data_IF_819787540527
#
_entry.id   IF_819787540527
#
_cell.length_a   1.000
_cell.length_b   1.000
_cell.length_c   1.000
_cell.angle_alpha   90.00
_cell.angle_beta   90.00
_cell.angle_gamma   90.00
#
_symmetry.space_group_name_H-M   'P 1'
#
loop_
_entity.id
_entity.type
_entity.pdbx_description
1 polymer ?
#
# COMPACT_ATOMS: atom_id res chain seq x y z
N UNK A 1 -19.56 7.81 -58.53
CA UNK A 1 -21.63 7.73 -59.78
C UNK A 1 -22.07 6.19 -59.83
N UNK A 2 -23.03 5.90 -59.29
CA UNK A 2 -24.08 5.10 -59.73
C UNK A 2 -23.22 3.36 -59.52
N UNK A 3 -24.31 2.74 -58.71
CA UNK A 3 -25.14 2.52 -58.32
C UNK A 3 -25.81 1.19 -59.83
N UNK A 4 -26.35 0.24 -59.50
CA UNK A 4 -27.48 -0.68 -58.33
C UNK A 4 -27.27 -1.82 -59.06
N UNK A 5 -27.89 -3.15 -58.47
CA UNK A 5 -29.10 -3.78 -58.74
C UNK A 5 -29.00 -4.60 -60.02
N UNK A 6 -28.69 -6.15 -59.64
CA UNK A 6 -29.64 -6.84 -60.08
C UNK A 6 -29.64 -8.22 -59.96
N UNK A 7 -30.51 -8.94 -59.20
CA UNK A 7 -30.94 -10.20 -58.55
C UNK A 7 -31.16 -11.08 -59.64
N UNK A 8 -30.80 -12.39 -59.21
CA UNK A 8 -31.71 -13.87 -59.22
C UNK A 8 -30.65 -15.36 -59.09
N UNK A 9 -31.56 -15.99 -58.02
CA UNK A 9 -31.11 -17.62 -57.95
C UNK A 9 -32.14 -18.16 -58.73
N UNK A 10 -32.70 -19.93 -58.80
CA UNK A 10 -31.25 -20.58 -58.56
C UNK A 10 -31.14 -22.43 -59.11
N UNK A 11 -30.27 -23.26 -59.07
CA UNK A 11 -31.48 -24.35 -59.07
C UNK A 11 -30.34 -25.41 -58.87
N UNK A 12 -30.63 -26.31 -57.51
CA UNK A 12 -30.79 -27.16 -57.98
C UNK A 12 -29.39 -27.98 -57.62
N UNK A 13 -29.13 -29.06 -56.60
CA UNK A 13 -29.67 -29.97 -55.27
C UNK A 13 -28.70 -30.76 -55.06
N UNK A 14 -28.55 -31.65 -53.61
CA UNK A 14 -29.63 -32.90 -53.36
C UNK A 14 -29.25 -33.64 -51.90
N UNK A 15 -30.02 -33.21 -51.43
CA UNK A 15 -29.44 -34.43 -49.74
C UNK A 15 -30.77 -34.88 -49.26
N UNK A 16 -31.11 -35.33 -49.21
CA UNK A 16 -32.17 -36.07 -47.90
C UNK A 16 -31.98 -36.94 -46.83
N UNK A 17 -33.08 -36.49 -46.06
CA UNK A 17 -33.77 -37.85 -45.96
C UNK A 17 -34.82 -37.80 -44.25
N UNK A 18 -35.74 -37.96 -44.56
CA UNK A 18 -36.83 -38.52 -43.81
C UNK A 18 -37.25 -38.22 -42.33
N UNK A 19 -38.93 -38.13 -42.78
CA UNK A 19 -40.32 -37.67 -41.49
C UNK A 19 -40.25 -38.51 -40.85
N UNK A 20 -41.85 -38.97 -40.09
CA UNK A 20 -42.18 -38.03 -38.54
C UNK A 20 -42.97 -39.24 -38.07
N UNK A 21 -42.78 -38.75 -36.50
CA UNK A 21 -44.20 -39.47 -35.82
C UNK A 21 -44.28 -38.35 -34.42
N UNK A 22 -45.20 -37.77 -34.53
CA UNK A 22 -45.42 -36.77 -33.17
C UNK A 22 -46.56 -38.26 -32.03
N UNK A 23 -46.55 -37.63 -31.12
CA UNK A 23 -47.72 -37.61 -29.92
C UNK A 23 -47.48 -36.31 -29.34
N UNK A 24 -48.71 -35.86 -29.23
CA UNK A 24 -49.72 -34.81 -28.25
C UNK A 24 -50.28 -35.42 -26.89
N UNK A 25 -50.34 -34.18 -25.88
CA UNK A 25 -51.34 -34.26 -24.90
C UNK A 25 -50.81 -33.79 -23.48
N UNK A 26 -50.83 -32.34 -22.61
CA UNK A 26 -51.94 -31.90 -22.23
C UNK A 26 -51.71 -32.13 -21.02
N UNK A 27 -51.93 -31.36 -19.71
CA UNK A 27 -52.08 -30.18 -19.57
C UNK A 27 -51.43 -29.48 -17.88
N UNK A 28 -51.20 -28.82 -17.57
CA UNK A 28 -51.75 -27.73 -16.59
C UNK A 28 -50.82 -26.53 -16.39
N UNK A 29 -51.34 -25.63 -16.71
CA UNK A 29 -50.53 -24.06 -16.47
C UNK A 29 -52.04 -23.90 -14.99
N UNK A 30 -51.18 -23.12 -13.74
CA UNK A 30 -51.35 -21.83 -13.31
C UNK A 30 -50.29 -22.56 -11.80
N UNK A 31 -49.68 -21.78 -11.59
CA UNK A 31 -49.50 -20.90 -10.53
C UNK A 31 -48.25 -20.07 -10.35
N UNK A 32 -48.18 -18.72 -10.47
CA UNK A 32 -46.89 -18.01 -10.22
C UNK A 32 -46.13 -18.28 -9.32
N UNK A 33 -44.77 -18.32 -9.19
CA UNK A 33 -43.86 -17.98 -8.59
C UNK A 33 -42.08 -17.50 -9.65
N UNK A 34 -42.38 -16.42 -9.95
CA UNK A 34 -41.24 -16.02 -10.44
C UNK A 34 -40.16 -15.18 -8.98
N UNK A 35 -39.61 -16.53 -8.63
CA UNK A 35 -38.67 -16.27 -7.56
C UNK A 35 -37.33 -16.14 -8.54
N UNK A 36 -37.36 -14.42 -8.70
CA UNK A 36 -35.98 -13.75 -9.26
C UNK A 36 -35.06 -14.41 -8.26
N UNK A 37 -34.59 -15.29 -9.11
CA UNK A 37 -32.90 -15.75 -8.51
C UNK A 37 -32.28 -13.62 -8.56
N UNK A 38 -31.58 -13.42 -7.43
CA UNK A 38 -30.89 -12.36 -6.74
C UNK A 38 -29.88 -12.32 -8.65
N UNK A 39 -30.03 -11.03 -9.50
CA UNK A 39 -28.91 -11.13 -10.52
C UNK A 39 -28.25 -10.45 -9.21
N UNK A 40 -26.95 -11.02 -9.16
CA UNK A 40 -25.90 -10.59 -8.15
C UNK A 40 -25.57 -9.66 -9.52
N UNK A 41 -26.42 -8.58 -9.72
CA UNK A 41 -25.45 -7.19 -9.92
C UNK A 41 -23.84 -7.10 -9.57
N UNK A 42 -22.88 -7.40 -10.00
CA UNK A 42 -22.03 -6.81 -10.05
C UNK A 42 -22.16 -5.43 -10.63
N UNK A 43 -22.50 -4.30 -9.70
CA UNK A 43 -21.90 -3.05 -9.48
C UNK A 43 -20.81 -3.28 -9.57
N UNK A 44 -20.09 -2.72 -10.71
CA UNK A 44 -18.89 -1.85 -10.74
C UNK A 44 -18.60 -0.65 -9.17
N UNK A 45 -18.51 -1.17 -8.90
CA UNK A 45 -17.96 -0.45 -7.52
C UNK A 45 -16.78 -1.05 -7.50
N UNK A 46 -15.55 0.23 -7.69
CA UNK A 46 -14.74 0.15 -7.61
C UNK A 46 -14.60 0.45 -5.98
N UNK A 47 -14.20 -0.55 -5.35
CA UNK A 47 -13.77 -0.91 -4.00
C UNK A 47 -12.31 -0.42 -2.91
N UNK A 48 -11.85 -0.18 -4.44
CA UNK A 48 -10.33 0.83 -3.68
C UNK A 48 -10.60 2.12 -4.22
N UNK A 49 -10.05 3.15 -3.06
CA UNK A 49 -9.79 4.59 -3.40
C UNK A 49 -8.17 5.17 -2.97
N UNK A 50 -7.91 5.95 -3.69
CA UNK A 50 -6.98 6.67 -3.13
C UNK A 50 -6.75 7.49 -3.14
N UNK A 51 -5.69 8.62 -2.22
CA UNK A 51 -6.10 9.98 -2.18
C UNK A 51 -3.88 10.42 -2.05
N UNK A 52 -4.10 11.57 -2.48
CA UNK A 52 -3.00 12.55 -2.70
C UNK A 52 -3.08 13.00 -1.39
N UNK A 53 -2.13 12.50 -0.27
CA UNK A 53 -1.84 12.88 0.97
C UNK A 53 -1.14 14.29 0.82
N UNK A 54 -0.35 14.11 -0.45
CA UNK A 54 0.81 15.23 -0.35
C UNK A 54 0.14 16.40 -0.21
N UNK A 55 -0.72 16.92 -1.42
CA UNK A 55 -2.16 17.20 -1.71
C UNK A 55 -2.57 17.90 -0.19
N UNK A 56 -3.28 17.05 0.11
CA UNK A 56 -4.09 17.13 1.76
C UNK A 56 -2.95 18.28 2.42
N UNK A 57 -1.84 17.63 2.77
CA UNK A 57 -0.55 18.49 3.47
C UNK A 57 -0.33 20.14 3.19
N UNK A 58 -0.99 20.05 1.94
CA UNK A 58 -0.67 21.67 1.38
C UNK A 58 -2.24 22.65 1.66
N UNK A 59 -2.92 21.99 2.07
CA UNK A 59 -4.25 22.90 2.60
C UNK A 59 -3.49 23.76 3.90
N UNK A 60 -4.59 24.65 3.65
CA UNK A 60 -4.14 26.00 4.36
C UNK A 60 -3.67 25.84 6.19
N UNK A 61 -4.99 24.97 6.65
CA UNK A 61 -4.80 24.91 8.00
C UNK A 61 -3.58 23.92 8.36
N UNK A 62 -2.85 22.99 7.50
CA UNK A 62 -1.79 22.24 7.43
C UNK A 62 -0.79 23.34 7.28
N UNK A 63 -0.64 24.10 6.51
CA UNK A 63 0.48 25.36 5.99
C UNK A 63 0.85 26.19 7.28
N UNK A 64 -0.77 26.45 8.25
CA UNK A 64 -0.22 27.41 9.12
C UNK A 64 0.19 26.47 9.97
N UNK A 65 -0.31 25.34 10.25
CA UNK A 65 0.26 24.59 11.54
C UNK A 65 2.21 24.18 11.44
N UNK A 66 2.58 23.90 10.24
CA UNK A 66 4.11 23.86 9.80
C UNK A 66 4.55 25.43 10.03
N UNK A 67 3.84 26.41 9.37
CA UNK A 67 4.45 27.92 9.59
C UNK A 67 5.15 27.95 11.34
N UNK A 68 4.18 27.93 12.17
CA UNK A 68 3.68 28.11 13.28
C UNK A 68 4.89 27.01 14.39
N UNK A 69 5.04 25.38 13.72
CA UNK A 69 5.79 25.01 14.64
C UNK A 69 7.40 24.94 13.96
N UNK A 70 7.72 25.88 12.79
CA UNK A 70 8.85 26.01 12.09
C UNK A 70 9.54 27.51 13.28
N UNK A 71 8.25 28.19 13.06
CA UNK A 71 8.53 29.56 14.44
C UNK A 71 8.86 29.27 15.47
N UNK A 72 8.32 28.16 16.25
CA UNK A 72 8.39 27.07 17.68
C UNK A 72 9.89 26.59 17.65
N UNK A 73 10.11 26.23 16.32
CA UNK A 73 11.49 25.41 16.69
C UNK A 73 12.48 26.75 16.44
N UNK A 74 12.08 27.76 15.57
CA UNK A 74 13.55 28.53 15.76
C UNK A 74 13.57 29.60 17.08
N UNK A 75 12.43 29.48 17.92
CA UNK A 75 12.63 30.13 19.34
C UNK A 75 13.49 28.87 20.44
N UNK A 76 13.25 27.75 20.22
CA UNK A 76 12.95 26.64 21.09
C UNK A 76 14.96 26.49 21.07
N UNK A 77 15.60 26.27 19.60
CA UNK A 77 16.88 26.47 20.01
C UNK A 77 17.56 27.45 20.28
N UNK A 78 17.22 28.92 20.32
CA UNK A 78 17.52 30.19 21.22
C UNK A 78 18.03 29.69 22.23
N UNK A 79 16.90 29.25 22.83
CA UNK A 79 16.37 28.66 24.51
C UNK A 79 17.10 27.64 24.87
N UNK A 80 17.64 26.76 23.43
CA UNK A 80 18.44 25.69 23.97
C UNK A 80 19.68 26.16 24.49
N UNK A 81 20.25 26.80 23.18
CA UNK A 81 21.70 27.40 22.92
C UNK A 81 22.01 28.35 24.61
N UNK A 82 21.09 29.17 25.21
CA UNK A 82 21.41 29.93 26.33
C UNK A 82 21.40 28.80 27.76
N UNK A 83 20.47 27.75 27.64
CA UNK A 83 20.61 26.75 28.43
C UNK A 83 21.48 25.78 29.20
N UNK A 84 21.88 25.48 27.81
CA UNK A 84 23.36 25.19 28.33
C UNK A 84 23.99 25.30 28.35
N UNK A 85 24.38 26.67 28.24
CA UNK A 85 25.80 27.58 28.52
C UNK A 85 26.49 27.33 30.27
N UNK A 86 27.41 26.36 30.23
CA UNK A 86 28.37 27.01 31.72
C UNK A 86 27.36 25.48 32.26
N UNK A 87 26.54 24.84 31.37
CA UNK A 87 26.24 23.19 32.09
C UNK A 87 27.42 21.83 32.13
N UNK A 88 27.27 21.62 32.73
CA UNK A 88 27.50 20.27 32.98
C UNK A 88 27.34 18.75 31.85
N UNK A 89 27.93 17.97 31.46
CA UNK A 89 27.04 17.15 30.34
C UNK A 89 26.27 16.17 31.28
N UNK A 90 26.27 16.01 32.26
CA UNK A 90 25.25 15.49 32.46
C UNK A 90 23.77 16.18 32.65
N UNK A 91 23.88 17.61 32.82
CA UNK A 91 22.97 18.37 33.03
C UNK A 91 22.27 18.84 31.20
N UNK A 92 23.41 19.23 30.43
CA UNK A 92 23.25 19.28 29.09
C UNK A 92 22.11 18.20 28.29
N UNK A 93 22.22 16.95 29.09
CA UNK A 93 21.12 15.68 28.77
C UNK A 93 19.86 15.85 28.95
N UNK A 94 20.03 16.29 30.19
CA UNK A 94 18.21 16.24 30.57
C UNK A 94 17.84 17.64 30.20
N UNK A 95 18.41 18.70 29.66
CA UNK A 95 18.05 19.81 28.91
C UNK A 95 17.69 19.61 27.56
N UNK A 96 18.31 18.64 27.01
CA UNK A 96 18.20 17.96 25.51
C UNK A 96 16.92 17.29 25.30
N UNK A 97 16.80 16.39 26.10
CA UNK A 97 15.26 15.49 26.75
C UNK A 97 14.34 16.10 26.79
N UNK A 98 14.59 17.48 27.65
CA UNK A 98 13.17 18.70 27.75
C UNK A 98 13.00 19.11 26.49
N UNK A 99 13.86 19.82 26.09
CA UNK A 99 13.84 20.36 24.58
C UNK A 99 12.93 19.45 23.30
N UNK A 100 13.56 18.48 23.47
CA UNK A 100 12.86 17.69 22.12
C UNK A 100 11.46 17.35 22.72
N UNK A 101 11.40 16.90 24.26
CA UNK A 101 9.92 16.98 24.39
C UNK A 101 8.64 17.82 24.34
N UNK A 102 9.28 19.07 24.41
CA UNK A 102 8.70 20.17 23.74
C UNK A 102 8.24 20.59 22.57
N UNK A 103 9.05 20.14 21.95
CA UNK A 103 8.83 20.14 20.48
C UNK A 103 7.91 18.80 20.51
N UNK A 104 8.33 17.98 20.57
CA UNK A 104 7.43 16.49 20.40
C UNK A 104 5.95 17.32 20.97
N UNK A 105 5.50 17.77 21.99
CA UNK A 105 4.53 17.97 22.47
C UNK A 105 3.60 19.13 21.56
N UNK A 106 4.38 20.11 21.01
CA UNK A 106 4.24 21.08 20.44
C UNK A 106 3.34 20.75 19.05
N UNK A 107 4.57 19.85 18.11
CA UNK A 107 3.76 19.13 16.87
C UNK A 107 2.79 18.42 17.14
N UNK A 108 2.04 17.76 18.13
CA UNK A 108 1.11 16.71 18.95
C UNK A 108 0.27 17.85 18.52
N UNK A 109 -0.03 18.82 19.23
CA UNK A 109 -0.74 19.92 19.26
C UNK A 109 -1.43 20.80 18.07
N UNK A 110 -0.49 20.52 17.68
CA UNK A 110 -0.64 21.60 15.91
C UNK A 110 -1.20 20.60 14.86
N UNK A 111 -0.50 19.40 14.93
CA UNK A 111 -0.90 19.07 13.88
C UNK A 111 -1.99 17.44 14.22
N UNK A 112 -1.62 17.19 15.50
CA UNK A 112 -2.70 16.13 16.03
C UNK A 112 -4.32 16.04 15.48
N UNK A 113 -4.97 17.29 15.34
CA UNK A 113 -5.85 17.61 15.48
C UNK A 113 -6.67 17.35 13.93
N UNK A 114 -5.27 18.22 13.61
CA UNK A 114 -5.32 18.09 11.82
C UNK A 114 -5.52 16.63 11.23
N UNK A 115 -4.68 15.61 11.75
CA UNK A 115 -4.72 14.08 11.37
C UNK A 115 -5.96 13.69 11.61
N UNK A 116 -6.42 14.16 12.74
CA UNK A 116 -7.47 12.91 13.06
C UNK A 116 -8.64 14.20 12.23
N UNK A 117 -8.76 14.69 11.65
CA UNK A 117 -9.63 15.42 10.85
C UNK A 117 -9.42 14.94 9.67
N UNK A 118 -8.17 14.57 9.10
CA UNK A 118 -7.95 13.94 7.80
C UNK A 118 -8.45 12.39 8.09
N UNK A 119 -8.24 11.80 8.74
CA UNK A 119 -8.90 10.56 8.69
C UNK A 119 -9.88 10.39 9.03
N UNK A 120 -10.78 11.25 10.03
CA UNK A 120 -12.10 11.11 9.52
C UNK A 120 -12.99 11.98 8.48
N UNK A 121 -12.15 12.45 7.37
CA UNK A 121 -12.96 13.15 6.33
C UNK A 121 -12.73 11.64 5.17
N UNK A 122 -10.96 11.23 5.25
CA UNK A 122 -11.23 10.08 4.78
C UNK A 122 -11.89 8.86 4.31
N UNK A 123 -12.31 8.66 5.96
CA UNK A 123 -12.99 7.30 6.40
C UNK A 123 -15.04 7.84 5.83
N UNK A 124 -14.96 8.94 6.27
CA UNK A 124 -16.81 9.38 5.93
C UNK A 124 -16.73 9.14 4.28
N UNK A 125 -15.72 9.72 3.64
CA UNK A 125 -15.94 9.68 1.91
C UNK A 125 -15.58 8.45 1.49
N UNK A 126 -14.75 7.15 2.22
CA UNK A 126 -14.99 6.12 1.69
C UNK A 126 -15.88 5.29 2.05
N UNK A 127 -17.04 5.35 3.31
CA UNK A 127 -17.95 4.91 3.54
C UNK A 127 -19.10 5.39 2.85
N UNK A 128 -19.02 6.44 2.43
CA UNK A 128 -19.99 7.15 1.42
C UNK A 128 -20.26 6.86 -0.12
N UNK A 129 -18.96 5.99 -0.12
CA UNK A 129 -18.99 5.68 -1.73
C UNK A 129 -18.23 4.52 -1.99
N UNK A 130 -18.71 3.98 -0.91
CA UNK A 130 -18.45 2.03 -0.72
C UNK A 130 -17.18 1.10 -0.83
N UNK A 131 -16.33 2.44 -0.76
CA UNK A 131 -14.83 2.02 -0.79
C UNK A 131 -14.53 1.00 0.44
N UNK A 132 -13.95 -0.29 0.04
CA UNK A 132 -13.29 -1.20 0.99
C UNK A 132 -12.20 -0.87 1.70
N UNK A 133 -10.89 0.26 0.78
CA UNK A 133 -9.82 0.50 1.21
C UNK A 133 -9.17 2.04 0.50
N UNK A 134 -8.76 2.64 1.50
CA UNK A 134 -7.82 3.86 0.07
C UNK A 134 -6.44 3.88 0.81
N UNK A 135 -5.59 4.31 -0.82
CA UNK A 135 -4.26 3.67 -0.63
C UNK A 135 -3.81 5.43 -0.44
N UNK A 136 -2.63 5.36 -0.43
CA UNK A 136 -2.27 6.93 -1.16
C UNK A 136 -1.83 6.67 -2.50
N UNK A 137 -1.75 8.06 -3.16
CA UNK A 137 -1.58 7.88 -4.71
C UNK A 137 -0.10 7.58 -5.37
N UNK A 138 0.69 7.95 -4.10
CA UNK A 138 2.35 7.31 -4.62
C UNK A 138 2.43 6.07 -5.73
N UNK A 139 1.67 4.84 -4.77
CA UNK A 139 1.53 3.74 -5.59
C UNK A 139 0.81 3.03 -6.50
N UNK A 140 -0.04 4.42 -6.84
CA UNK A 140 -1.47 4.30 -7.91
C UNK A 140 -0.54 4.08 -9.45
N UNK A 141 -0.23 3.56 -10.28
CA UNK A 141 -0.35 3.78 -11.61
C UNK A 141 -1.50 3.87 -12.36
N UNK A 142 -2.57 2.98 -12.55
CA UNK A 142 -4.09 2.83 -13.37
C UNK A 142 -4.68 2.18 -12.54
N UNK A 143 -6.39 2.75 -12.28
CA UNK A 143 -7.20 2.17 -11.98
C UNK A 143 -7.38 2.81 -10.07
N UNK A 144 -8.55 2.62 -9.71
CA UNK A 144 -8.84 3.06 -8.41
C UNK A 144 -9.70 4.21 -8.19
N UNK A 145 -10.70 4.56 -7.35
CA UNK A 145 -10.92 5.61 -7.14
C UNK A 145 -10.55 7.08 -6.67
N UNK A 146 -9.63 7.95 -7.68
CA UNK A 146 -9.43 9.21 -6.54
C UNK A 146 -10.88 9.72 -5.96
N UNK A 147 -10.26 9.91 -4.78
CA UNK A 147 -10.94 10.45 -3.50
C UNK A 147 -10.79 11.67 -3.42
N UNK A 148 -9.40 12.89 -3.60
CA UNK A 148 -8.64 13.83 -2.96
C UNK A 148 -9.37 14.52 -2.89
N UNK A 149 -10.46 14.93 -4.34
CA UNK A 149 -11.08 16.52 -3.87
C UNK A 149 -12.31 16.33 -3.01
N UNK A 150 -12.74 15.00 -2.90
CA UNK A 150 -13.87 14.79 -1.79
C UNK A 150 -13.34 15.16 -0.53
N UNK A 151 -12.04 14.23 -0.45
CA UNK A 151 -11.69 14.57 1.26
C UNK A 151 -11.19 15.71 1.91
N UNK A 152 -10.56 16.50 0.37
CA UNK A 152 -10.14 18.35 0.57
C UNK A 152 -11.56 18.94 0.89
N UNK A 153 -12.93 18.89 0.45
CA UNK A 153 -14.10 19.56 0.35
C UNK A 153 -14.22 19.07 2.26
N UNK A 154 -14.14 18.15 2.45
CA UNK A 154 -15.08 17.45 3.67
C UNK A 154 -13.88 18.46 4.73
N UNK A 155 -12.59 18.19 4.29
CA UNK A 155 -11.65 18.52 5.49
C UNK A 155 -11.75 20.19 5.64
N UNK A 156 -12.22 21.00 4.42
CA UNK A 156 -12.64 22.29 4.71
C UNK A 156 -14.21 23.05 5.33
N UNK A 157 -14.95 21.23 5.36
CA UNK A 157 -16.30 22.02 5.62
C UNK A 157 -15.96 22.76 7.41
N UNK A 158 -16.83 23.43 7.81
CA UNK A 158 -16.90 23.96 9.39
C UNK A 158 -17.30 22.81 10.13
N UNK A 159 -17.00 22.64 11.34
CA UNK A 159 -17.51 21.34 12.24
C UNK A 159 -16.86 20.40 12.37
N UNK A 160 -17.45 19.54 13.00
CA UNK A 160 -16.43 17.99 13.49
C UNK A 160 -17.34 17.09 12.67
N UNK A 161 -15.62 16.60 11.88
CA UNK A 161 -16.14 15.50 11.07
C UNK A 161 -16.18 14.30 11.77
N UNK A 162 -17.79 14.10 11.76
CA UNK A 162 -18.19 12.28 12.45
C UNK A 162 -17.53 11.27 11.59
N UNK A 163 -16.41 10.69 12.03
CA UNK A 163 -16.29 9.15 11.40
C UNK A 163 -17.47 8.19 11.51
N UNK A 164 -17.58 7.36 10.20
CA UNK A 164 -18.56 6.31 10.45
C UNK A 164 -17.94 5.76 11.24
N UNK A 165 -19.37 5.01 12.44
CA UNK A 165 -19.60 4.36 13.68
C UNK A 165 -19.01 2.94 13.05
N UNK A 166 -18.92 2.69 12.10
CA UNK A 166 -19.12 1.15 11.40
C UNK A 166 -17.69 0.69 10.46
N UNK A 167 -16.56 0.16 11.32
CA UNK A 167 -15.73 -0.41 10.48
C UNK A 167 -15.86 -0.85 8.68
N UNK A 168 -15.36 -0.38 8.21
CA UNK A 168 -15.09 -0.67 6.76
C UNK A 168 -15.66 -2.18 6.52
N UNK A 169 -16.14 -2.59 5.54
CA UNK A 169 -16.64 -3.93 5.35
C UNK A 169 -14.75 -4.53 4.68
N UNK A 170 -14.84 -5.72 4.86
CA UNK A 170 -13.47 -6.51 4.87
C UNK A 170 -13.51 -6.55 3.63
N UNK A 171 -12.13 -5.96 2.78
CA UNK A 171 -11.32 -5.84 1.33
C UNK A 171 -10.41 -6.96 1.06
N UNK A 172 -10.76 -7.04 -0.07
CA UNK A 172 -10.57 -8.09 -0.95
C UNK A 172 -8.66 -7.83 -0.89
N UNK A 173 -8.36 -6.46 -0.38
CA UNK A 173 -7.28 -5.86 -0.72
C UNK A 173 -6.35 -6.46 0.99
N UNK A 174 -5.73 -6.84 1.16
CA UNK A 174 -5.10 -7.06 2.67
C UNK A 174 -4.08 -6.29 2.29
N UNK A 175 -3.21 -6.23 3.70
CA UNK A 175 -2.05 -5.27 3.56
C UNK A 175 -0.75 -5.96 5.31
N UNK A 176 0.09 -5.60 4.80
CA UNK A 176 0.55 -6.19 5.87
C UNK A 176 2.11 -5.60 6.74
N UNK A 177 2.67 -5.42 7.97
CA UNK A 177 2.99 -4.61 8.00
C UNK A 177 4.67 -5.08 8.12
N UNK A 178 5.39 -4.42 7.01
CA UNK A 178 6.99 -5.31 6.65
C UNK A 178 7.62 -4.90 7.53
N UNK A 179 7.45 -3.17 8.53
CA UNK A 179 8.75 -3.36 9.50
C UNK A 179 8.49 -4.47 10.66
N UNK A 180 7.55 -5.08 11.21
CA UNK A 180 7.08 -6.00 12.41
C UNK A 180 7.64 -7.45 11.37
N UNK A 181 7.75 -7.71 9.95
CA UNK A 181 8.40 -8.85 9.10
C UNK A 181 10.06 -8.66 9.41
N UNK A 182 10.62 -7.50 9.26
CA UNK A 182 12.16 -7.15 9.41
C UNK A 182 12.40 -7.36 10.41
N UNK A 183 11.97 -7.01 11.77
CA UNK A 183 11.92 -7.46 13.10
C UNK A 183 11.89 -8.60 13.25
N UNK A 184 11.53 -9.65 12.64
CA UNK A 184 12.11 -11.27 12.49
C UNK A 184 13.35 -11.60 12.92
N UNK A 185 13.28 -12.43 14.20
CA UNK A 185 15.26 -12.39 14.52
C UNK A 185 15.50 -13.42 12.83
N UNK A 186 14.97 -14.05 12.27
CA UNK A 186 15.57 -14.22 10.94
C UNK A 186 15.99 -13.84 9.76
N UNK A 187 14.54 -12.73 9.81
CA UNK A 187 15.52 -11.43 8.91
C UNK A 187 16.07 -10.65 9.21
N UNK A 188 16.31 -10.27 10.42
CA UNK A 188 17.68 -9.25 10.68
C UNK A 188 18.69 -9.87 10.91
N UNK A 189 18.89 -11.54 11.24
CA UNK A 189 20.06 -12.21 11.05
C UNK A 189 20.82 -12.26 9.79
N UNK A 190 19.33 -12.38 8.66
CA UNK A 190 20.02 -12.56 7.27
C UNK A 190 20.62 -11.18 7.17
N UNK A 191 20.15 -9.75 7.10
CA UNK A 191 20.25 -8.48 7.13
C UNK A 191 21.95 -8.40 7.84
N UNK A 192 22.09 -8.92 8.81
CA UNK A 192 23.18 -8.39 10.08
C UNK A 192 24.19 -9.28 9.08
N UNK A 193 23.96 -10.69 8.60
CA UNK A 193 25.19 -11.24 8.08
C UNK A 193 25.70 -10.77 6.80
N UNK A 194 24.32 -10.30 5.63
CA UNK A 194 24.52 -9.39 4.48
C UNK A 194 25.49 -8.16 4.75
N UNK A 195 25.02 -7.76 5.58
CA UNK A 195 26.35 -6.07 6.13
C UNK A 195 27.53 -6.20 6.74
N UNK A 196 27.33 -7.75 7.26
CA UNK A 196 28.97 -8.05 7.65
C UNK A 196 29.42 -8.36 6.58
N UNK A 197 29.06 -9.17 5.71
CA UNK A 197 29.94 -9.40 4.30
C UNK A 197 30.35 -8.18 3.76
N UNK A 198 29.50 -7.57 3.72
CA UNK A 198 29.21 -6.32 2.65
C UNK A 198 30.88 -5.29 3.52
N UNK A 199 30.59 -5.38 4.31
CA UNK A 199 31.74 -4.67 5.14
C UNK A 199 33.31 -5.10 5.14
N UNK A 200 33.39 -6.33 5.36
CA UNK A 200 34.23 -7.14 5.10
C UNK A 200 35.03 -7.16 3.28
N UNK A 201 33.90 -7.48 2.78
CA UNK A 201 34.23 -7.54 1.10
C UNK A 201 34.57 -5.79 0.76
N UNK A 202 33.98 -5.01 1.19
CA UNK A 202 34.41 -3.50 1.10
C UNK A 202 36.43 -3.26 1.60
N UNK A 203 36.60 -3.97 2.46
CA UNK A 203 37.88 -3.76 3.24
C UNK A 203 39.29 -4.76 2.45
N UNK A 204 38.67 -5.49 1.31
CA UNK A 204 39.51 -6.49 0.79
C UNK A 204 38.96 -5.59 -0.86
N UNK A 205 37.93 -4.94 -1.25
CA UNK A 205 38.33 -4.33 -2.05
C UNK A 205 39.02 -3.05 -2.22
N UNK A 206 39.23 -2.75 -0.95
CA UNK A 206 40.46 -1.20 -1.37
C UNK A 206 41.55 -2.04 -0.92
N UNK A 207 42.38 -2.75 -0.44
CA UNK A 207 43.26 -3.71 -0.19
C UNK A 207 43.61 -4.70 -1.52
N UNK A 208 43.06 -4.64 -2.76
CA UNK A 208 43.35 -4.75 -3.80
C UNK A 208 43.08 -4.39 -4.73
N UNK A 209 42.52 -3.23 -4.51
CA UNK A 209 42.67 -1.89 -5.86
C UNK A 209 44.00 -1.15 -5.28
N UNK A 210 44.58 -1.02 -4.50
CA UNK A 210 46.13 -0.37 -4.19
C UNK A 210 46.61 -0.90 -5.29
N UNK A 211 47.70 -0.06 -5.97
CA UNK A 211 48.20 0.05 -7.40
C UNK A 211 47.67 -0.84 -8.36
N UNK A 212 46.36 -0.72 -8.32
CA UNK A 212 45.89 -1.45 -9.31
C UNK A 212 45.19 0.10 -10.58
N UNK A 213 45.49 -0.12 -12.06
CA UNK A 213 44.49 0.96 -12.64
C UNK A 213 44.53 0.06 -14.12
N UNK A 214 42.82 1.00 -14.94
CA UNK A 214 42.74 0.35 -15.73
C UNK A 214 42.14 -0.85 -16.02
N UNK A 215 41.75 -1.97 -16.74
CA UNK A 215 41.14 -2.87 -17.19
C UNK A 215 41.60 -3.83 -15.81
N UNK A 216 42.34 -3.90 -14.74
CA UNK A 216 42.72 -4.35 -13.85
C UNK A 216 41.73 -4.05 -12.36
N UNK A 217 41.58 -2.94 -12.75
CA UNK A 217 40.74 -2.06 -11.51
C UNK A 217 39.24 -2.19 -11.91
N UNK A 218 38.94 -2.68 -12.99
CA UNK A 218 37.35 -2.46 -13.91
C UNK A 218 36.96 -4.15 -13.67
N UNK A 219 38.14 -5.29 -13.51
CA UNK A 219 38.20 -6.83 -13.32
C UNK A 219 37.53 -7.16 -11.77
N UNK A 220 38.41 -5.95 -10.53
CA UNK A 220 38.47 -6.22 -9.37
C UNK A 220 36.99 -5.72 -8.97
N UNK A 221 36.28 -5.06 -9.50
CA UNK A 221 35.05 -4.50 -9.20
C UNK A 221 33.75 -5.08 -9.37
N UNK A 222 34.13 -5.84 -11.13
CA UNK A 222 33.23 -6.88 -11.34
C UNK A 222 32.95 -7.84 -10.55
N UNK A 223 33.93 -8.46 -10.68
CA UNK A 223 34.28 -9.15 -9.11
C UNK A 223 33.76 -9.01 -8.20
N UNK A 224 33.91 -7.82 -7.39
CA UNK A 224 33.24 -7.53 -6.36
C UNK A 224 31.63 -7.37 -6.26
N UNK A 225 31.15 -6.91 -7.45
CA UNK A 225 29.66 -6.71 -7.74
C UNK A 225 29.36 -8.22 -7.65
N UNK A 226 29.75 -9.42 -8.03
CA UNK A 226 29.21 -10.28 -8.30
C UNK A 226 29.42 -11.11 -7.12
N UNK A 227 30.33 -11.06 -6.10
CA UNK A 227 30.24 -11.47 -5.06
C UNK A 227 29.08 -10.88 -4.13
N UNK A 228 28.98 -9.39 -4.10
CA UNK A 228 27.69 -9.17 -3.75
C UNK A 228 26.30 -9.35 -3.70
N UNK A 229 26.23 -9.49 -5.62
CA UNK A 229 24.85 -10.47 -5.46
C UNK A 229 24.88 -11.79 -5.39
N UNK A 230 25.80 -12.53 -5.63
CA UNK A 230 25.90 -13.77 -5.01
C UNK A 230 25.58 -13.82 -3.28
N UNK A 231 25.92 -13.10 -2.97
CA UNK A 231 25.98 -13.32 -1.05
C UNK A 231 24.27 -13.19 -1.05
N UNK A 232 23.90 -11.67 -1.47
CA UNK A 232 22.59 -11.42 -1.46
C UNK A 232 21.57 -12.46 -1.82
N UNK A 233 21.96 -12.89 -3.07
CA UNK A 233 20.94 -14.28 -3.77
C UNK A 233 20.93 -15.08 -2.27
N UNK A 234 22.18 -15.45 -1.97
CA UNK A 234 22.43 -16.74 -1.00
C UNK A 234 21.88 -16.27 0.52
N UNK A 235 21.91 -15.20 0.60
CA UNK A 235 21.58 -14.83 2.38
C UNK A 235 20.74 -14.50 2.63
N UNK A 236 19.83 -13.71 1.45
CA UNK A 236 18.19 -12.82 2.17
C UNK A 236 17.56 -13.76 0.46
N UNK A 237 17.70 -14.05 -0.64
CA UNK A 237 16.44 -14.36 -1.36
C UNK A 237 15.55 -15.88 -0.40
N UNK A 238 16.24 -16.69 0.54
CA UNK A 238 15.67 -17.71 1.25
C UNK A 238 14.74 -17.20 1.92
N UNK A 239 14.85 -16.08 2.55
CA UNK A 239 13.93 -14.93 3.55
C UNK A 239 12.85 -14.37 2.64
N UNK A 240 12.98 -14.03 1.41
CA UNK A 240 12.20 -12.95 0.53
C UNK A 240 11.36 -14.60 -0.29
N UNK A 241 11.47 -15.14 0.18
CA UNK A 241 10.92 -16.42 -0.28
C UNK A 241 10.09 -17.26 0.14
N UNK A 242 11.01 -16.97 1.69
CA UNK A 242 10.03 -17.53 2.78
C UNK A 242 8.80 -16.58 3.10
N UNK A 243 8.97 -15.24 3.16
CA UNK A 243 7.96 -14.00 3.33
C UNK A 243 7.03 -14.01 2.46
N UNK A 244 7.46 -14.20 1.27
CA UNK A 244 6.63 -13.90 -0.21
C UNK A 244 5.64 -15.68 -0.02
N UNK A 245 6.19 -16.41 0.38
CA UNK A 245 5.58 -17.67 0.40
C UNK A 245 4.19 -17.39 1.41
N UNK A 246 4.57 -17.13 2.59
CA UNK A 246 3.65 -16.47 3.93
C UNK A 246 2.75 -16.23 3.72
N UNK A 247 2.94 -15.02 2.62
CA UNK A 247 2.15 -13.67 2.90
C UNK A 247 0.94 -14.17 1.68
N UNK A 248 1.45 -14.95 0.59
CA UNK A 248 0.35 -15.88 -0.23
C UNK A 248 -0.34 -16.84 0.15
N UNK A 249 0.09 -17.52 1.10
CA UNK A 249 -0.74 -18.60 1.95
C UNK A 249 -1.72 -18.20 2.57
N UNK A 250 -1.59 -17.14 3.03
CA UNK A 250 -2.52 -16.30 4.10
C UNK A 250 -3.25 -15.62 3.13
N UNK A 251 -2.76 -14.66 2.12
CA UNK A 251 -3.61 -14.05 1.31
C UNK A 251 -4.78 -15.11 0.33
N UNK A 252 -4.27 -16.64 -0.08
CA UNK A 252 -5.18 -17.50 -0.45
C UNK A 252 -6.53 -18.02 0.33
N UNK A 253 -6.20 -17.89 1.79
CA UNK A 253 -6.52 -18.98 2.91
C UNK A 253 -7.63 -17.21 3.35
N UNK A 254 -7.71 -16.35 2.66
CA UNK A 254 -8.28 -15.42 3.21
C UNK A 254 -9.13 -14.64 2.04
N UNK A 255 -8.83 -15.35 0.56
CA UNK A 255 -9.52 -14.72 -0.36
C UNK A 255 -9.04 -13.73 -1.15
N UNK A 256 -7.93 -13.03 -0.61
CA UNK A 256 -7.89 -11.89 -0.91
C UNK A 256 -7.00 -12.22 -2.33
N UNK A 257 -7.34 -10.45 -3.48
CA UNK A 257 -6.30 -10.21 -4.72
C UNK A 257 -4.87 -9.63 -4.25
N UNK A 258 -4.74 -9.15 -3.74
CA UNK A 258 -3.73 -8.01 -3.69
C UNK A 258 -3.14 -8.15 -1.93
N UNK A 259 -2.06 -8.15 -1.79
CA UNK A 259 -1.38 -7.53 -0.42
C UNK A 259 -0.19 -6.40 -0.36
N UNK A 260 -0.85 -5.25 -0.31
CA UNK A 260 0.16 -3.99 0.34
C UNK A 260 0.80 -3.95 0.83
N UNK A 261 1.65 -2.91 1.43
CA UNK A 261 2.44 -2.59 2.72
C UNK A 261 1.57 -1.70 3.08
N UNK A 262 1.72 -1.82 4.99
CA UNK A 262 0.80 -0.98 5.47
C UNK A 262 0.93 0.17 5.32
N UNK A 263 2.15 0.67 5.04
CA UNK A 263 2.42 1.80 4.86
C UNK A 263 1.65 2.92 4.08
N UNK A 264 1.34 2.24 2.79
CA UNK A 264 0.59 2.91 1.41
C UNK A 264 -0.86 2.54 1.92
N UNK A 265 -1.05 2.06 3.38
CA UNK A 265 -2.53 2.03 3.63
C UNK A 265 -3.62 3.46 4.37
N UNK A 266 -3.98 4.06 3.77
CA UNK A 266 -4.72 4.95 4.69
C UNK A 266 -5.72 4.79 5.22
N UNK A 267 -6.98 3.84 4.91
CA UNK A 267 -7.77 3.90 5.37
C UNK A 267 -8.63 2.14 4.89
N UNK A 268 -9.25 1.33 5.39
CA UNK A 268 -9.56 0.23 5.46
C UNK A 268 -8.80 -0.97 5.28
N UNK A 269 -9.32 -1.95 4.29
CA UNK A 269 -8.25 -3.21 4.09
C UNK A 269 -8.15 -3.88 5.50
N UNK A 270 -7.88 -5.42 4.58
CA UNK A 270 -7.38 -6.54 5.69
C UNK A 270 -6.11 -6.28 6.33
N UNK A 271 -5.96 -6.78 7.70
CA UNK A 271 -4.82 -7.03 8.08
C UNK A 271 -4.94 -8.05 8.36
N UNK A 272 -3.36 -8.41 7.70
CA UNK A 272 -2.93 -9.95 7.71
C UNK A 272 -1.77 -10.18 8.49
N UNK A 273 -0.86 -8.84 8.98
CA UNK A 273 0.32 -9.29 9.93
C UNK A 273 0.27 -10.01 10.60
N UNK A 274 -0.51 -10.48 11.39
CA UNK A 274 -0.45 -11.37 12.48
C UNK A 274 -0.61 -12.76 12.06
N UNK A 275 -1.33 -12.94 10.81
CA UNK A 275 -1.26 -14.37 10.31
C UNK A 275 0.21 -14.39 9.65
N UNK A 276 0.46 -13.92 9.06
CA UNK A 276 1.57 -14.49 8.24
C UNK A 276 2.78 -14.10 9.24
N UNK A 277 3.12 -13.31 10.30
CA UNK A 277 4.09 -13.78 11.21
C UNK A 277 3.99 -15.17 11.82
N UNK A 278 2.57 -15.43 12.20
CA UNK A 278 2.32 -17.23 12.15
C UNK A 278 2.89 -18.00 11.54
N UNK A 279 3.21 -17.80 10.05
CA UNK A 279 3.85 -18.63 9.08
C UNK A 279 4.67 -19.87 9.75
N UNK A 280 4.76 -21.04 9.33
CA UNK A 280 5.97 -21.58 10.11
C UNK A 280 7.34 -21.40 9.18
N UNK A 281 6.81 -20.97 8.01
CA UNK A 281 7.68 -20.69 7.14
C UNK A 281 8.48 -18.88 8.13
N UNK A 282 8.06 -19.03 8.80
CA UNK A 282 9.19 -17.55 9.42
C UNK A 282 9.59 -17.59 10.57
N UNK A 283 8.62 -19.09 11.13
CA UNK A 283 9.59 -19.81 12.77
C UNK A 283 10.89 -19.87 12.23
#
# INVERSE_FOLDING_TARGET
>A
MVGNDSRRRPSEGIGRSRNPRAAVLAAVVVAALLCFAPQALATDITDIGFVDQALLGQLGPFRTAQTQFAQFQRSLSGQFQAAIKGKSQAQQQRIYQDFNGRAARRQRELFGPLLGRAQASIASVAANKGLSVVVDKSIIIFGGLDITKDVMNMLNQPGPVIPPINSPTPSEVGFVDQAQLDALPKVKKANDDYLQYRQNLQSQLNAQLAGKQGDARTAVVNKFNQQLNDEQKKVLQPIVDATTKAISDVAKQKSLLLVIDATNRVYGGTDVTADVLKSKDLQ
#
